data_IF_479258476439
#
_entry.id   IF_479258476439
#
_cell.length_a   1.000
_cell.length_b   1.000
_cell.length_c   1.000
_cell.angle_alpha   90.00
_cell.angle_beta   90.00
_cell.angle_gamma   90.00
#
_symmetry.space_group_name_H-M   'P 1'
#
loop_
_entity.id
_entity.type
_entity.pdbx_description
1 polymer ?
#
# COMPACT_ATOMS: atom_id res chain seq x y z
N UNK A 1 -2.28 7.25 7.89
CA UNK A 1 -1.17 8.00 8.42
C UNK A 1 -0.31 7.60 7.28
N UNK A 2 0.17 8.56 6.39
CA UNK A 2 1.38 7.85 5.60
C UNK A 2 2.62 8.93 6.20
N UNK A 3 3.43 7.67 6.29
CA UNK A 3 4.85 8.06 6.80
C UNK A 3 6.11 8.13 5.38
N UNK A 4 5.67 7.38 4.36
CA UNK A 4 6.64 7.90 3.30
C UNK A 4 5.83 7.57 1.97
N UNK A 5 6.10 8.69 0.76
CA UNK A 5 5.57 8.14 -0.49
C UNK A 5 6.81 8.39 -1.23
N UNK A 6 7.04 7.57 -2.07
CA UNK A 6 7.65 7.53 -3.49
C UNK A 6 7.48 7.53 -4.35
N UNK A 7 7.69 8.02 -5.52
CA UNK A 7 7.21 8.07 -7.11
C UNK A 7 8.54 8.02 -8.04
N UNK A 8 8.68 7.07 -8.97
CA UNK A 8 9.39 7.10 -9.99
C UNK A 8 8.87 7.28 -11.31
N UNK A 9 8.91 7.94 -11.98
CA UNK A 9 8.62 8.65 -13.24
C UNK A 9 9.37 7.82 -14.29
N UNK A 10 8.97 6.69 -14.83
CA UNK A 10 9.58 6.35 -15.63
C UNK A 10 8.84 6.72 -17.27
N UNK A 11 7.38 7.25 -17.73
CA UNK A 11 7.12 7.75 -18.46
C UNK A 11 6.13 8.39 -18.18
N UNK A 12 5.98 9.18 -19.57
CA UNK A 12 4.81 10.57 -19.77
C UNK A 12 3.79 10.28 -19.81
N UNK A 13 3.06 10.38 -18.79
CA UNK A 13 1.26 9.86 -18.86
C UNK A 13 0.26 11.24 -19.58
N UNK A 14 -0.22 10.94 -20.58
CA UNK A 14 -0.64 12.43 -21.12
C UNK A 14 -2.17 12.48 -21.21
N UNK A 15 -2.51 13.61 -21.37
CA UNK A 15 -3.98 14.14 -20.98
C UNK A 15 -4.69 13.00 -22.33
N UNK A 16 -5.65 12.38 -21.79
CA UNK A 16 -6.70 11.75 -22.42
C UNK A 16 -6.00 9.74 -22.46
N UNK A 17 -5.12 9.63 -22.06
CA UNK A 17 -4.28 8.26 -22.15
C UNK A 17 -5.28 7.39 -21.11
N UNK A 18 -5.63 6.35 -21.26
CA UNK A 18 -6.16 5.17 -20.32
C UNK A 18 -4.84 4.89 -19.34
N UNK A 19 -4.85 4.82 -18.22
CA UNK A 19 -3.87 4.26 -17.07
C UNK A 19 -4.65 3.31 -16.36
N UNK A 20 -4.43 2.15 -16.24
CA UNK A 20 -4.80 1.10 -15.83
C UNK A 20 -3.67 0.97 -14.34
N UNK A 21 -3.87 0.93 -13.09
CA UNK A 21 -3.22 0.90 -11.33
C UNK A 21 -3.56 -0.37 -11.24
N UNK A 22 -1.94 -0.88 -11.03
CA UNK A 22 -2.18 -1.74 -9.90
C UNK A 22 -1.22 -2.19 -9.17
N UNK A 23 -1.98 -2.13 -8.03
CA UNK A 23 -2.25 -2.02 -6.72
C UNK A 23 -1.49 -3.51 -5.51
N UNK A 24 -0.60 -3.28 -5.43
CA UNK A 24 -0.41 -4.90 -4.42
C UNK A 24 0.58 -4.34 -3.04
N UNK A 25 -0.08 -5.04 -2.10
CA UNK A 25 0.61 -5.13 -0.80
C UNK A 25 2.07 -5.49 -0.66
N UNK A 26 3.17 -4.55 -0.65
CA UNK A 26 4.61 -5.00 -0.53
C UNK A 26 4.96 -5.67 0.95
N UNK A 27 4.35 -5.06 1.73
CA UNK A 27 4.86 -4.94 3.11
C UNK A 27 3.51 -5.20 4.03
N UNK A 28 3.60 -5.78 5.35
CA UNK A 28 2.28 -5.65 6.34
C UNK A 28 3.18 -6.46 7.46
N UNK A 29 2.40 -5.67 8.38
CA UNK A 29 2.51 -6.10 9.79
C UNK A 29 1.53 -7.23 9.77
N UNK A 30 1.61 -8.48 10.57
CA UNK A 30 0.40 -9.65 11.07
C UNK A 30 -0.70 -8.91 11.63
N UNK A 31 -0.67 -8.03 12.16
CA UNK A 31 -1.95 -7.15 13.14
C UNK A 31 -2.30 -6.10 11.69
N UNK A 32 -1.80 -6.00 10.70
CA UNK A 32 -2.36 -4.86 9.63
C UNK A 32 -1.52 -3.55 10.21
N UNK A 33 -1.10 -3.08 11.44
CA UNK A 33 -1.11 -1.87 11.88
C UNK A 33 -0.21 -0.59 11.30
N UNK A 34 0.70 -1.25 10.55
CA UNK A 34 1.76 -0.51 9.60
C UNK A 34 1.55 -1.73 8.23
N UNK A 35 2.04 -0.63 6.64
CA UNK A 35 1.68 -1.67 5.64
C UNK A 35 2.48 -0.77 4.70
N UNK A 36 2.98 -1.40 3.34
CA UNK A 36 3.40 -0.53 2.39
C UNK A 36 2.79 -1.06 1.19
N UNK A 37 2.42 -0.79 0.28
CA UNK A 37 1.56 -0.52 -1.16
C UNK A 37 2.59 -0.16 -1.82
N UNK A 38 2.84 -0.79 -3.24
CA UNK A 38 3.39 -0.88 -4.45
C UNK A 38 2.68 -0.68 -5.28
N UNK A 39 2.50 0.44 -6.10
CA UNK A 39 1.28 0.86 -7.06
C UNK A 39 2.08 1.14 -8.25
N UNK A 40 1.84 0.31 -9.69
CA UNK A 40 2.77 0.63 -10.77
C UNK A 40 1.34 0.71 -11.44
N UNK A 41 1.92 2.17 -12.49
CA UNK A 41 0.77 2.81 -13.66
C UNK A 41 1.12 1.70 -15.08
N UNK A 42 0.61 1.26 -15.38
CA UNK A 42 0.23 1.11 -17.06
C UNK A 42 -0.90 1.68 -17.75
N UNK A 43 -0.03 2.53 -18.90
CA UNK A 43 -0.67 2.31 -20.21
C UNK A 43 -1.43 1.00 -20.83
N UNK A 44 -2.71 1.22 -21.39
CA UNK A 44 -3.25 0.45 -22.02
C UNK A 44 -1.80 -0.22 -23.13
N UNK A 45 -0.79 0.49 -23.62
CA UNK A 45 -0.57 -0.63 -24.87
C UNK A 45 0.60 -1.10 -23.56
N UNK A 46 0.43 -1.67 -22.51
CA UNK A 46 1.54 -2.41 -21.53
C UNK A 46 2.45 -2.00 -21.17
N UNK A 47 3.02 -0.59 -21.09
CA UNK A 47 4.11 0.07 -20.57
C UNK A 47 3.82 0.58 -19.29
N UNK A 48 4.91 0.15 -18.15
CA UNK A 48 4.84 0.92 -17.20
C UNK A 48 5.28 2.23 -17.49
N UNK A 49 4.73 3.47 -16.78
CA UNK A 49 4.28 4.65 -16.86
C UNK A 49 5.20 5.13 -15.55
N UNK A 50 4.74 4.74 -14.11
CA UNK A 50 4.90 5.29 -13.24
C UNK A 50 4.97 3.80 -11.94
N UNK A 51 5.84 3.72 -10.75
CA UNK A 51 5.76 3.01 -9.88
C UNK A 51 5.89 4.10 -8.20
N UNK A 52 4.54 3.87 -7.67
CA UNK A 52 4.29 4.76 -6.27
C UNK A 52 4.62 3.35 -4.98
N UNK A 53 5.57 3.74 -4.38
CA UNK A 53 5.79 3.40 -3.07
C UNK A 53 5.00 4.26 -1.99
N UNK A 54 3.91 3.64 -1.32
CA UNK A 54 4.02 4.28 0.02
C UNK A 54 3.88 3.73 1.23
N UNK A 55 4.18 3.77 2.12
CA UNK A 55 4.61 3.63 3.08
C UNK A 55 3.22 3.81 4.26
N UNK A 56 2.63 3.37 5.29
CA UNK A 56 2.00 3.97 6.13
C UNK A 56 1.06 2.89 7.35
N UNK A 57 0.21 3.92 7.42
CA UNK A 57 -0.64 2.56 9.14
C UNK A 57 -2.32 2.97 9.12
N UNK A 58 -2.85 2.27 9.34
CA UNK A 58 -4.32 2.93 9.94
C UNK A 58 -4.34 3.80 10.85
N UNK A 59 -5.26 4.88 11.11
CA UNK A 59 -5.42 5.66 12.24
C UNK A 59 -7.09 5.53 12.63
N UNK A 60 -6.90 5.59 14.17
CA UNK A 60 -8.38 6.34 14.76
C UNK A 60 -8.43 7.96 14.55
N UNK A 61 -9.81 8.16 13.89
CA UNK A 61 -9.33 9.24 13.28
C UNK A 61 -10.23 10.23 14.67
N UNK A 62 -10.35 9.93 15.59
CA UNK A 62 -10.58 10.08 17.05
C UNK A 62 -9.91 10.67 17.57
N UNK A 63 -9.07 9.62 18.20
CA UNK A 63 -7.90 9.64 18.82
C UNK A 63 -6.90 9.52 18.31
N UNK A 64 -6.45 10.16 17.19
CA UNK A 64 -5.39 10.60 16.47
C UNK A 64 -4.10 9.52 16.41
N UNK A 65 -4.38 8.56 16.71
CA UNK A 65 -3.20 7.46 17.08
C UNK A 65 -3.56 6.21 16.12
N UNK A 66 -1.92 5.63 15.99
CA UNK A 66 -2.24 4.30 15.39
C UNK A 66 -3.21 3.91 15.74
N UNK A 67 -3.72 2.81 14.59
CA UNK A 67 -4.87 1.91 15.27
C UNK A 67 -4.78 0.23 14.15
N UNK A 68 -5.23 -0.80 14.25
CA UNK A 68 -5.25 -1.58 13.86
C UNK A 68 -6.62 -1.87 13.06
N UNK A 69 -7.44 -2.26 12.03
CA UNK A 69 -8.65 -2.72 11.26
C UNK A 69 -9.35 -3.38 11.84
N UNK A 70 -10.67 -3.28 12.61
CA UNK A 70 -11.39 -4.45 12.90
C UNK A 70 -11.25 -5.77 12.29
N UNK A 71 -11.08 -7.05 13.09
CA UNK A 71 -11.01 -8.05 12.34
C UNK A 71 -11.40 -8.79 11.37
N UNK A 72 -12.71 -8.56 11.14
CA UNK A 72 -13.70 -8.62 9.54
C UNK A 72 -12.85 -7.97 8.31
N UNK A 73 -12.43 -6.86 8.95
CA UNK A 73 -12.04 -5.81 7.90
C UNK A 73 -9.92 -6.62 7.38
N UNK A 74 -9.60 -6.80 8.57
CA UNK A 74 -8.43 -7.52 9.03
C UNK A 74 -8.14 -8.24 7.64
N UNK A 75 -8.62 -9.40 7.88
CA UNK A 75 -8.48 -10.66 7.23
C UNK A 75 -8.71 -10.06 5.60
N UNK A 76 -9.71 -9.36 4.77
CA UNK A 76 -9.99 -8.88 4.00
C UNK A 76 -8.93 -8.33 3.13
N UNK A 77 -7.72 -7.18 4.43
CA UNK A 77 -6.88 -6.79 3.92
C UNK A 77 -5.46 -7.14 3.80
N UNK A 78 -5.36 -8.13 4.21
CA UNK A 78 -4.33 -8.90 4.01
C UNK A 78 -4.44 -10.20 3.48
N UNK A 79 -6.12 -10.13 2.46
CA UNK A 79 -6.10 -10.58 1.36
C UNK A 79 -5.47 -9.86 0.21
N UNK A 80 -5.34 -8.91 0.30
CA UNK A 80 -5.12 -8.44 -0.83
C UNK A 80 -4.25 -8.82 -1.97
N UNK A 81 -3.84 -7.90 -3.07
CA UNK A 81 -2.84 -8.80 -4.19
C UNK A 81 -1.51 -8.89 -3.46
N UNK A 82 -0.67 -9.40 -3.47
CA UNK A 82 0.66 -8.98 -2.96
C UNK A 82 1.57 -8.78 -4.23
N UNK A 83 2.53 -8.36 -3.73
CA UNK A 83 3.90 -8.19 -4.58
C UNK A 83 4.61 -9.26 -4.30
N UNK A 84 5.19 -9.39 -5.78
CA UNK A 84 6.01 -10.65 -5.52
C UNK A 84 7.05 -11.06 -4.45
N UNK A 85 7.28 -10.06 -4.02
CA UNK A 85 8.74 -9.44 -3.06
C UNK A 85 7.86 -9.34 -1.84
N UNK A 86 6.74 -9.87 -1.65
CA UNK A 86 5.86 -9.32 -0.22
C UNK A 86 6.44 -9.95 0.95
N UNK A 87 6.99 -8.57 2.33
CA UNK A 87 7.54 -8.78 3.61
C UNK A 87 6.25 -8.96 4.67
N UNK A 88 6.19 -9.63 5.17
CA UNK A 88 5.05 -9.93 6.36
C UNK A 88 6.18 -10.12 7.64
N UNK A 89 5.86 -9.42 8.56
CA UNK A 89 6.34 -8.81 9.53
C UNK A 89 5.61 -8.69 11.08
N UNK A 90 6.22 -9.65 12.23
CA UNK A 90 5.57 -9.49 13.00
C UNK A 90 4.83 -8.34 13.65
N UNK A 91 4.01 -8.81 14.41
CA UNK A 91 2.80 -7.65 15.13
C UNK A 91 3.55 -6.43 15.71
N UNK A 92 3.19 -5.47 16.11
CA UNK A 92 4.12 -4.42 16.85
C UNK A 92 3.84 -5.24 17.88
N UNK A 93 5.20 -5.28 19.23
CA UNK A 93 5.19 -5.31 20.39
C UNK A 93 3.93 -4.21 21.43
N UNK A 94 3.14 -5.10 21.96
CA UNK A 94 2.21 -4.03 22.53
C UNK A 94 2.98 -2.81 23.74
N UNK A 95 3.10 -1.72 23.09
CA UNK A 95 3.51 -0.58 24.51
C UNK A 95 2.45 -0.41 25.09
N UNK A 96 2.36 -1.13 26.40
CA UNK A 96 1.88 -0.54 27.55
C UNK A 96 1.96 0.94 28.11
#
# INVERSE_FOLDING_TARGET
ILFREECLFKREIRLGDQVDLLVRLSKARADGSCWSFRNEFMRKDGQLCAVLNVEGAWIDTQKRKIAILPAELMHRFLDLPHSADVELLAPSASRS
#
